data_IF_059890873886
#
_entry.id   IF_059890873886
#
_cell.length_a   1.000
_cell.length_b   1.000
_cell.length_c   1.000
_cell.angle_alpha   90.00
_cell.angle_beta   90.00
_cell.angle_gamma   90.00
#
_symmetry.space_group_name_H-M   'P 1'
#
loop_
_entity.id
_entity.type
_entity.pdbx_description
1 polymer ?
#
# COMPACT_ATOMS: atom_id res chain seq x y z
N UNK A 1 -3.50 -5.34 -4.36
CA UNK A 1 -3.33 -5.69 -6.11
C UNK A 1 -2.33 -4.56 -6.27
N UNK A 2 -3.09 -3.19 -6.53
CA UNK A 2 -2.47 -1.56 -7.08
C UNK A 2 -1.27 -1.30 -6.10
N UNK A 3 -1.25 -1.93 -4.55
CA UNK A 3 -0.68 -1.30 -3.78
C UNK A 3 1.53 -2.26 -4.25
N UNK A 4 0.92 -3.65 -4.27
CA UNK A 4 2.05 -4.30 -4.97
C UNK A 4 2.64 -4.10 -6.15
N UNK A 5 1.77 -3.43 -7.28
CA UNK A 5 2.13 -3.14 -8.85
C UNK A 5 3.18 -1.85 -8.37
N UNK A 6 2.23 -0.76 -8.08
CA UNK A 6 3.07 0.43 -7.41
C UNK A 6 4.25 0.32 -6.70
N UNK A 7 4.30 -0.62 -5.86
CA UNK A 7 5.83 -1.03 -5.39
C UNK A 7 7.00 -1.86 -5.57
N UNK A 8 6.78 -2.81 -7.24
CA UNK A 8 6.99 -2.96 -7.87
C UNK A 8 8.05 -2.17 -8.94
N UNK A 9 7.01 -1.23 -9.41
CA UNK A 9 7.14 -0.52 -10.14
C UNK A 9 8.27 0.70 -9.35
N UNK A 10 7.94 1.38 -7.99
CA UNK A 10 8.95 2.00 -7.24
C UNK A 10 9.45 1.53 -7.34
N UNK A 11 10.17 0.51 -6.54
CA UNK A 11 11.10 0.44 -5.76
C UNK A 11 12.56 0.55 -6.37
N UNK A 12 12.50 0.40 -7.48
CA UNK A 12 14.02 0.59 -8.09
C UNK A 12 14.08 1.63 -8.64
N UNK A 13 13.77 2.73 -8.27
CA UNK A 13 13.60 4.09 -8.42
C UNK A 13 14.45 4.83 -7.24
N UNK A 14 14.57 4.01 -6.31
CA UNK A 14 15.10 3.99 -4.93
C UNK A 14 16.57 3.83 -4.80
N UNK A 15 16.92 2.76 -5.67
CA UNK A 15 18.29 1.80 -5.96
C UNK A 15 18.82 2.58 -6.68
N UNK A 16 19.82 3.51 -6.08
CA UNK A 16 21.06 4.48 -6.58
C UNK A 16 21.75 3.14 -7.79
N UNK A 17 22.17 2.25 -8.18
CA UNK A 17 23.20 1.66 -9.05
C UNK A 17 21.93 1.36 -10.01
N UNK A 18 20.58 1.55 -9.82
CA UNK A 18 19.30 1.21 -11.20
C UNK A 18 18.96 2.60 -11.77
N UNK A 19 18.73 3.84 -10.52
CA UNK A 19 18.26 5.15 -11.45
C UNK A 19 19.10 6.13 -11.56
N UNK A 20 19.90 5.71 -11.08
CA UNK A 20 20.99 6.68 -11.04
C UNK A 20 21.00 7.55 -9.74
N UNK A 21 22.11 9.15 -9.56
CA UNK A 21 21.83 9.88 -9.02
C UNK A 21 20.43 10.36 -8.83
N UNK A 22 19.99 11.34 -10.19
CA UNK A 22 18.98 11.96 -10.39
C UNK A 22 17.78 11.18 -10.10
N UNK A 23 17.87 10.26 -10.90
CA UNK A 23 16.56 9.39 -10.91
C UNK A 23 15.99 8.68 -9.59
N UNK A 24 17.43 8.64 -8.87
CA UNK A 24 17.22 7.77 -7.35
C UNK A 24 16.31 8.99 -6.37
N UNK A 25 17.04 10.98 -6.38
CA UNK A 25 16.42 11.64 -6.13
C UNK A 25 14.86 11.99 -6.14
N UNK A 26 14.46 12.09 -7.38
CA UNK A 26 13.07 11.87 -8.05
C UNK A 26 12.41 10.57 -7.54
N UNK A 27 12.98 9.97 -8.03
CA UNK A 27 12.03 8.64 -6.98
C UNK A 27 11.55 8.52 -5.47
N UNK A 28 12.99 9.39 -4.50
CA UNK A 28 12.56 9.14 -3.60
C UNK A 28 11.72 10.90 -3.11
N UNK A 29 11.77 11.70 -3.74
CA UNK A 29 11.03 12.50 -3.82
C UNK A 29 9.20 12.27 -3.55
N UNK A 30 9.25 11.54 -4.74
CA UNK A 30 7.77 11.00 -5.52
C UNK A 30 7.32 9.88 -4.64
N UNK A 31 8.26 8.85 -3.49
CA UNK A 31 7.61 7.91 -3.04
C UNK A 31 7.41 8.74 -1.82
N UNK A 32 8.71 9.63 -1.27
CA UNK A 32 8.26 10.47 0.29
C UNK A 32 6.45 11.19 0.08
N UNK A 33 6.70 12.28 -0.94
CA UNK A 33 5.21 12.74 -0.88
C UNK A 33 4.55 12.01 -1.00
N UNK A 34 3.67 10.74 -1.87
CA UNK A 34 2.99 9.77 -1.90
C UNK A 34 2.63 9.05 -0.61
N UNK A 35 3.75 9.15 0.28
CA UNK A 35 3.24 8.35 1.52
C UNK A 35 3.71 9.48 3.18
N UNK A 36 3.55 10.90 2.71
CA UNK A 36 3.27 11.80 3.74
C UNK A 36 1.94 12.25 3.64
N UNK A 37 1.30 12.71 2.86
CA UNK A 37 -0.35 12.52 2.98
C UNK A 37 -0.88 11.08 3.33
N UNK A 38 -2.20 11.19 4.37
CA UNK A 38 -2.12 10.19 4.76
C UNK A 38 -3.30 9.85 3.81
N UNK A 39 -4.05 8.38 3.67
CA UNK A 39 -4.67 7.86 2.85
C UNK A 39 -6.03 8.46 2.05
N UNK A 40 -7.00 8.47 3.60
CA UNK A 40 -8.15 9.41 3.73
C UNK A 40 -8.40 10.60 2.57
N UNK A 41 -6.94 11.47 3.43
CA UNK A 41 -6.94 12.82 2.61
C UNK A 41 -6.60 12.57 1.25
N UNK A 42 -5.62 12.11 0.29
CA UNK A 42 -5.86 11.25 -0.50
C UNK A 42 -6.77 10.93 -1.47
N UNK A 43 -7.96 10.07 -0.65
CA UNK A 43 -9.03 9.77 -1.10
C UNK A 43 -9.72 10.54 -1.18
N UNK A 44 -9.91 12.08 -0.46
CA UNK A 44 -10.81 12.97 0.05
C UNK A 44 -10.39 13.69 -1.65
N UNK A 45 -9.75 14.29 -2.04
CA UNK A 45 -8.78 14.67 -2.38
C UNK A 45 -9.27 14.64 -4.39
N UNK A 46 -8.92 13.08 -4.51
CA UNK A 46 -8.94 12.25 -5.45
C UNK A 46 -10.59 12.02 -5.39
N UNK A 47 -12.00 12.00 -4.79
CA UNK A 47 -12.75 12.17 -4.74
C UNK A 47 -13.73 13.55 -5.10
N UNK A 48 -13.22 14.04 -5.17
CA UNK A 48 -13.22 15.61 -5.53
C UNK A 48 -13.40 15.86 -6.93
N UNK A 49 -12.39 15.23 -7.52
CA UNK A 49 -12.13 14.87 -8.97
C UNK A 49 -12.96 14.35 -9.55
N UNK A 50 -13.26 12.72 -9.32
CA UNK A 50 -13.60 11.50 -9.74
C UNK A 50 -15.13 11.28 -9.40
N UNK A 51 -15.74 11.77 -8.30
CA UNK A 51 -16.75 11.84 -7.95
C UNK A 51 -17.21 10.58 -6.95
N UNK A 52 -18.14 10.26 -6.21
CA UNK A 52 -18.41 9.03 -5.25
C UNK A 52 -18.67 7.58 -5.94
N UNK A 53 -17.32 7.32 -6.14
CA UNK A 53 -16.99 5.78 -6.45
C UNK A 53 -15.75 5.18 -5.82
N UNK A 54 -16.08 3.79 -6.20
CA UNK A 54 -14.60 2.85 -5.47
C UNK A 54 -13.45 3.53 -5.91
N UNK A 55 -13.13 4.17 -6.62
CA UNK A 55 -11.93 4.57 -7.59
C UNK A 55 -11.61 5.66 -6.49
N UNK A 56 -11.63 6.67 -5.89
CA UNK A 56 -10.83 7.33 -4.64
C UNK A 56 -9.92 6.21 -3.68
N UNK A 57 -10.86 5.24 -3.21
CA UNK A 57 -10.90 4.08 -2.10
C UNK A 57 -9.13 3.57 -2.47
N UNK A 58 -9.50 2.55 -3.99
CA UNK A 58 -8.20 1.71 -4.53
C UNK A 58 -7.22 3.03 -5.19
N UNK A 59 -7.02 4.07 -5.52
CA UNK A 59 -6.30 4.79 -5.78
C UNK A 59 -5.50 5.25 -4.55
N UNK A 60 -6.30 6.03 -3.66
CA UNK A 60 -5.76 6.42 -2.46
C UNK A 60 -4.81 5.04 -1.38
N UNK A 61 -5.13 3.92 -1.41
CA UNK A 61 -5.12 2.92 -0.56
C UNK A 61 -3.95 2.56 -1.40
N UNK A 62 -3.83 2.23 -1.95
CA UNK A 62 -2.73 1.57 -3.45
C UNK A 62 -1.71 2.33 -3.61
N UNK A 63 -1.59 3.93 -4.10
CA UNK A 63 -0.42 4.82 -3.59
C UNK A 63 -0.18 5.08 -2.97
N UNK A 64 -0.56 5.13 -1.61
CA UNK A 64 -0.17 5.59 0.06
C UNK A 64 0.69 4.12 0.17
N UNK A 65 0.31 2.93 0.23
CA UNK A 65 0.49 1.82 0.83
C UNK A 65 1.42 1.83 -0.41
N UNK A 66 1.74 1.48 -1.64
CA UNK A 66 2.44 1.13 -2.40
C UNK A 66 3.88 1.49 -2.37
N UNK A 67 3.31 2.76 -2.34
CA UNK A 67 4.81 3.66 -1.75
C UNK A 67 5.33 3.86 -0.82
N UNK A 68 5.18 2.99 0.36
CA UNK A 68 5.69 2.68 1.35
C UNK A 68 6.37 1.54 1.45
N UNK A 69 5.78 -0.03 0.34
CA UNK A 69 6.24 -0.75 0.22
C UNK A 69 7.73 -0.58 -0.88
N UNK A 70 7.32 0.15 -1.71
CA UNK A 70 8.30 0.91 -2.75
C UNK A 70 9.72 0.99 -1.58
N UNK A 71 9.28 1.83 -1.18
CA UNK A 71 10.70 2.93 -0.11
C UNK A 71 10.88 1.42 0.72
N UNK A 72 10.39 0.43 1.47
CA UNK A 72 10.90 -0.28 2.02
C UNK A 72 12.21 -1.51 1.76
N UNK A 73 11.19 -1.77 0.48
CA UNK A 73 11.98 -2.72 -0.95
C UNK A 73 13.17 -1.82 -1.34
N UNK A 74 12.88 -0.88 -1.50
CA UNK A 74 14.44 0.17 -2.37
C UNK A 74 15.45 0.49 -1.06
N UNK A 75 15.10 0.24 -0.40
CA UNK A 75 16.43 0.35 0.89
C UNK A 75 16.91 -0.75 1.26
N UNK A 76 15.97 -2.06 1.31
CA UNK A 76 16.80 -2.99 1.12
C UNK A 76 17.55 -3.68 0.16
N UNK A 77 16.97 -3.37 -0.82
CA UNK A 77 17.53 -3.22 -2.15
C UNK A 77 19.38 -2.31 -2.26
N UNK A 78 19.46 -1.30 -1.59
CA UNK A 78 20.66 -0.80 -1.25
C UNK A 78 21.65 -1.46 -0.46
N UNK A 79 20.65 -1.89 0.75
CA UNK A 79 21.64 -2.86 1.53
C UNK A 79 22.45 -4.10 1.10
N UNK A 80 21.80 -4.96 -0.17
CA UNK A 80 22.44 -5.40 -0.64
C UNK A 80 23.56 -5.47 -1.31
N UNK A 81 23.71 -4.25 -2.22
CA UNK A 81 24.54 -3.90 -3.28
C UNK A 81 26.09 -4.40 -2.79
N UNK A 82 27.03 -4.36 -1.60
CA UNK A 82 27.71 -4.77 -1.00
C UNK A 82 28.47 -6.59 -1.40
N UNK A 83 26.28 -7.21 -1.13
CA UNK A 83 26.51 -8.27 -1.51
C UNK A 83 26.85 -9.08 -2.88
N UNK A 84 26.59 -8.02 -3.88
CA UNK A 84 26.41 -7.88 -5.46
C UNK A 84 27.72 -8.69 -5.79
N UNK A 85 27.87 -9.53 -7.13
CA UNK A 85 28.80 -9.91 -7.36
C UNK A 85 29.28 -8.80 -8.42
N UNK A 86 30.91 -8.36 -8.04
CA UNK A 86 31.25 -7.27 -9.07
C UNK A 86 30.90 -7.31 -10.88
N UNK A 87 30.35 -7.83 -11.13
CA UNK A 87 30.19 -8.34 -12.83
C UNK A 87 28.53 -8.29 -12.65
N UNK A 88 27.87 -7.79 -11.78
CA UNK A 88 25.68 -7.81 -11.69
C UNK A 88 25.60 -7.24 -12.74
N UNK A 89 24.82 -7.18 -13.41
CA UNK A 89 23.88 -6.11 -14.33
C UNK A 89 23.80 -4.79 -13.60
N UNK A 90 23.54 -3.70 -14.25
CA UNK A 90 22.83 -2.39 -14.41
C UNK A 90 21.38 -2.40 -14.41
N UNK A 91 21.10 -1.12 -13.90
CA UNK A 91 19.50 0.01 -14.31
C UNK A 91 18.94 -1.67 -14.02
N UNK A 92 17.41 -1.34 -15.06
CA UNK A 92 16.46 -2.11 -14.65
C UNK A 92 16.70 -3.57 -14.73
N UNK A 93 17.74 -4.04 -15.38
CA UNK A 93 18.21 -5.42 -15.17
C UNK A 93 18.58 -6.12 -13.84
N UNK A 94 19.08 -5.51 -13.03
CA UNK A 94 19.72 -5.50 -11.84
C UNK A 94 18.56 -5.40 -10.73
N UNK A 95 17.30 -4.45 -11.10
CA UNK A 95 16.14 -4.57 -10.77
C UNK A 95 15.21 -5.91 -10.45
N UNK A 96 15.31 -6.53 -12.07
CA UNK A 96 14.17 -7.52 -12.08
C UNK A 96 15.15 -9.26 -11.61
N UNK A 97 16.14 -8.83 -12.15
CA UNK A 97 16.68 -10.14 -12.06
C UNK A 97 17.80 -10.51 -10.85
N UNK A 98 18.40 -9.87 -10.20
CA UNK A 98 18.93 -9.73 -8.62
C UNK A 98 18.09 -9.10 -7.64
N UNK A 99 17.44 -8.01 -7.72
CA UNK A 99 16.71 -7.49 -6.62
C UNK A 99 15.80 -8.09 -6.16
N UNK A 100 15.03 -8.14 -7.66
CA UNK A 100 13.36 -9.11 -7.46
C UNK A 100 13.32 -10.19 -6.29
N UNK A 101 14.03 -11.35 -7.27
CA UNK A 101 13.99 -12.62 -6.75
C UNK A 101 14.53 -12.88 -5.19
N UNK A 102 15.82 -12.24 -5.10
CA UNK A 102 16.60 -11.74 -3.15
C UNK A 102 15.32 -11.49 -2.45
N UNK A 103 14.80 -10.32 -2.72
CA UNK A 103 13.67 -9.93 -2.35
C UNK A 103 11.98 -9.83 -2.36
N UNK A 104 11.91 -10.97 -2.65
CA UNK A 104 10.69 -11.73 -3.10
C UNK A 104 9.60 -12.03 -1.26
N UNK A 105 10.60 -12.85 -0.75
CA UNK A 105 10.13 -13.46 0.48
C UNK A 105 9.84 -12.05 1.07
N UNK A 106 10.30 -10.94 1.25
CA UNK A 106 10.27 -9.58 2.40
C UNK A 106 9.17 -9.03 1.64
N UNK A 107 8.90 -9.22 0.30
CA UNK A 107 7.62 -8.26 -0.82
C UNK A 107 6.74 -8.84 -0.23
N UNK A 108 6.27 -10.24 -0.30
CA UNK A 108 5.35 -10.48 0.03
C UNK A 108 4.91 -10.35 1.47
N UNK A 109 5.56 -10.51 2.58
CA UNK A 109 5.23 -10.21 3.69
C UNK A 109 5.23 -8.80 4.16
N UNK A 110 5.67 -8.13 3.44
CA UNK A 110 5.48 -6.43 3.87
C UNK A 110 3.85 -6.35 2.46
N UNK A 111 3.75 -6.97 1.85
CA UNK A 111 2.43 -6.79 1.20
C UNK A 111 1.29 -7.63 2.23
N UNK A 112 1.34 -8.51 2.53
CA UNK A 112 0.19 -9.27 3.84
C UNK A 112 0.24 -7.97 4.78
N UNK A 113 1.30 -8.15 5.39
CA UNK A 113 1.55 -6.80 6.52
C UNK A 113 0.29 -5.48 6.29
N UNK A 114 0.79 -4.70 5.17
CA UNK A 114 0.11 -3.86 4.15
C UNK A 114 -1.74 -4.56 4.10
N UNK A 115 -2.07 -5.34 3.77
CA UNK A 115 -2.88 -5.87 2.89
C UNK A 115 -4.08 -5.74 4.69
N UNK A 116 -3.85 -6.17 5.86
CA UNK A 116 -4.51 -6.10 6.70
C UNK A 116 -4.77 -4.81 7.19
N UNK A 117 -3.60 -3.72 7.03
CA UNK A 117 -3.71 -2.04 7.69
C UNK A 117 -4.93 -1.99 6.56
N UNK A 118 -4.42 -2.16 5.07
CA UNK A 118 -5.34 -1.87 3.89
C UNK A 118 -6.92 -1.72 4.33
N UNK A 119 -7.32 -3.40 5.06
CA UNK A 119 -8.87 -3.39 5.15
C UNK A 119 -9.10 -3.04 6.22
N UNK A 120 -8.63 -2.19 7.00
CA UNK A 120 -8.77 -1.60 8.59
C UNK A 120 -9.16 -0.04 8.28
N UNK A 121 -8.00 0.57 7.24
CA UNK A 121 -8.28 1.59 6.59
C UNK A 121 -9.49 1.85 5.80
N UNK A 122 -9.40 0.91 4.73
CA UNK A 122 -11.12 1.12 3.81
C UNK A 122 -12.59 1.52 4.91
N UNK A 123 -12.60 0.56 6.09
CA UNK A 123 -13.69 1.23 6.74
C UNK A 123 -13.67 2.79 7.03
N UNK A 124 -12.29 3.42 7.00
CA UNK A 124 -12.59 4.96 7.34
C UNK A 124 -13.11 5.63 6.50
N UNK A 125 -12.96 5.16 4.73
CA UNK A 125 -13.15 5.52 3.69
C UNK A 125 -14.87 5.81 3.37
N UNK A 126 -15.21 4.69 4.04
CA UNK A 126 -16.76 4.73 4.72
C UNK A 126 -17.08 6.00 4.59
N UNK A 127 -16.77 6.88 5.60
CA UNK A 127 -17.34 8.01 6.39
C UNK A 127 -17.00 9.06 5.52
N UNK A 128 -16.17 8.82 4.40
CA UNK A 128 -16.36 9.74 3.14
C UNK A 128 -17.78 9.62 1.85
N UNK A 129 -18.72 8.26 2.49
CA UNK A 129 -19.33 8.58 1.27
C UNK A 129 -19.19 7.19 0.29
N UNK A 130 -18.04 6.58 0.67
CA UNK A 130 -17.36 5.67 -0.65
C UNK A 130 -17.90 4.13 0.35
N UNK A 131 -18.39 3.23 -0.86
CA UNK A 131 -19.55 2.15 -0.26
C UNK A 131 -18.53 1.17 0.48
N UNK A 132 -17.77 1.27 1.24
CA UNK A 132 -17.04 -0.03 2.26
C UNK A 132 -17.86 -0.23 3.32
N UNK A 133 -17.67 -1.07 4.16
CA UNK A 133 -18.37 -1.62 5.16
C UNK A 133 -18.34 -0.47 6.08
N UNK A 134 -17.61 0.60 6.37
CA UNK A 134 -17.70 1.80 7.41
C UNK A 134 -18.86 2.20 6.70
N UNK A 135 -19.32 2.89 5.28
CA UNK A 135 -20.62 3.34 4.75
C UNK A 135 -21.86 2.77 5.64
N UNK A 136 -21.65 1.48 5.33
CA UNK A 136 -22.80 0.95 5.80
C UNK A 136 -23.08 0.90 7.30
N UNK A 137 -22.10 1.11 8.13
CA UNK A 137 -22.24 1.42 9.24
C UNK A 137 -22.54 2.54 9.73
N UNK A 138 -21.94 3.50 9.23
CA UNK A 138 -22.56 4.81 9.40
C UNK A 138 -23.87 4.76 8.63
N UNK A 139 -23.89 4.65 7.95
CA UNK A 139 -25.63 4.68 7.42
C UNK A 139 -26.54 4.20 8.56
N UNK A 140 -26.16 3.11 9.37
CA UNK A 140 -27.09 2.01 10.20
C UNK A 140 -27.11 2.71 11.55
N UNK A 141 -25.91 3.44 12.08
CA UNK A 141 -25.90 4.37 13.13
C UNK A 141 -26.75 5.62 12.26
N UNK A 142 -26.72 6.60 11.48
CA UNK A 142 -28.04 7.10 11.34
C UNK A 142 -29.45 6.79 10.76
N UNK A 143 -29.51 5.89 10.65
CA UNK A 143 -30.89 4.95 10.61
C UNK A 143 -31.29 5.00 12.17
N UNK A 144 -30.60 5.09 13.20
CA UNK A 144 -30.33 4.36 14.80
C UNK A 144 -30.72 3.18 14.42
N UNK A 145 -30.50 1.90 13.67
CA UNK A 145 -30.51 0.68 13.59
C UNK A 145 -29.30 0.39 14.48
N UNK A 146 -29.37 0.01 15.46
CA UNK A 146 -28.02 -0.26 16.32
C UNK A 146 -27.78 -1.77 16.08
N UNK A 147 -28.82 -2.44 16.13
CA UNK A 147 -28.71 -3.82 15.71
C UNK A 147 -27.82 -4.53 14.61
N UNK A 148 -28.11 -3.51 13.56
CA UNK A 148 -27.04 -3.67 12.05
C UNK A 148 -25.87 -3.30 12.22
N UNK A 149 -25.60 -1.77 13.03
CA UNK A 149 -24.47 -0.97 13.11
C UNK A 149 -23.51 -2.41 13.88
N UNK A 150 -24.01 -3.06 15.41
CA UNK A 150 -23.40 -3.86 15.72
C UNK A 150 -23.17 -5.08 14.90
N UNK A 151 -23.91 -5.33 14.17
CA UNK A 151 -23.56 -6.49 13.64
C UNK A 151 -22.63 -6.32 12.14
N UNK A 152 -22.09 -5.38 11.64
CA UNK A 152 -21.72 -4.64 10.44
C UNK A 152 -20.32 -4.31 11.67
N UNK A 153 -19.91 -4.16 12.22
CA UNK A 153 -19.32 -4.09 13.47
C UNK A 153 -18.71 -5.14 13.69
N UNK A 154 -19.16 -6.27 14.10
CA UNK A 154 -18.46 -7.94 14.52
C UNK A 154 -17.74 -8.18 13.28
N UNK A 155 -18.79 -7.97 12.23
CA UNK A 155 -18.58 -8.87 10.44
C UNK A 155 -16.45 -7.87 10.76
N UNK A 156 -16.92 -6.68 10.52
CA UNK A 156 -15.56 -6.09 10.23
C UNK A 156 -14.48 -6.87 10.95
N UNK A 157 -14.75 -7.10 12.31
CA UNK A 157 -13.61 -7.18 13.63
C UNK A 157 -13.24 -8.70 13.28
N UNK A 158 -14.30 -9.18 12.85
CA UNK A 158 -13.77 -10.81 12.63
C UNK A 158 -13.37 -10.89 11.49
N UNK A 159 -13.47 -10.18 10.42
CA UNK A 159 -12.60 -10.21 9.09
C UNK A 159 -11.13 -9.64 9.04
N UNK A 160 -10.99 -8.45 10.05
CA UNK A 160 -9.54 -7.75 10.59
C UNK A 160 -8.77 -9.16 11.00
N UNK A 161 -9.60 -9.64 12.42
CA UNK A 161 -9.07 -10.97 13.25
C UNK A 161 -8.46 -12.08 11.99
N UNK A 162 -9.39 -12.42 11.42
CA UNK A 162 -9.04 -13.35 10.07
C UNK A 162 -8.06 -13.11 9.87
N UNK A 163 -7.80 -11.81 9.21
CA UNK A 163 -6.52 -11.50 8.12
C UNK A 163 -5.63 -11.71 9.16
N UNK A 164 -5.38 -10.62 9.84
CA UNK A 164 -4.18 -11.09 11.66
C UNK A 164 -3.69 -12.15 11.23
N UNK A 165 -5.13 -13.44 11.79
CA UNK A 165 -4.24 -14.74 12.25
C UNK A 165 -3.36 -15.33 11.10
N UNK A 166 -4.16 -15.03 9.68
CA UNK A 166 -3.70 -15.43 8.15
C UNK A 166 -1.99 -14.69 7.89
N UNK A 167 -2.27 -13.55 8.60
CA UNK A 167 -0.85 -13.23 8.10
C UNK A 167 0.33 -13.59 9.44
N UNK A 168 -0.39 -13.55 10.57
CA UNK A 168 0.64 -14.15 11.71
C UNK A 168 1.50 -15.77 10.98
N UNK A 169 0.65 -16.58 10.17
CA UNK A 169 0.96 -17.86 9.78
C UNK A 169 2.25 -17.80 9.11
N UNK A 170 2.49 -16.77 8.60
CA UNK A 170 3.42 -16.64 7.76
C UNK A 170 4.68 -15.96 7.58
#
# INVERSE_FOLDING_TARGET
>A
ALAAAVAVIGFPLIVRRVAGRMGTLLGHLALVLSRSIPDYMLAFLILQVTGPSMIPAILALGLHNGAIIAHLMGRQGDALMPKLRPDAPRGLRLAAWELLPRLSGNFFALCLYRWEIIVRDSAILGLLGIATLGFYVDAAVQELRTDRAVLLLMVAAMLTLGIDTLSGWI
#
